data_IF_785327251877
#
_entry.id   IF_785327251877
#
_cell.length_a   1.000
_cell.length_b   1.000
_cell.length_c   1.000
_cell.angle_alpha   90.00
_cell.angle_beta   90.00
_cell.angle_gamma   90.00
#
_symmetry.space_group_name_H-M   'P 1'
#
loop_
_entity.id
_entity.type
_entity.pdbx_description
1 polymer ?
#
# COMPACT_ATOMS: atom_id res chain seq x y z
N UNK A 1 -39.62 -16.75 3.45
CA UNK A 1 -38.82 -15.09 3.91
C UNK A 1 -37.21 -16.31 4.32
N UNK A 2 -36.34 -15.65 3.61
CA UNK A 2 -35.34 -15.83 4.08
C UNK A 2 -34.82 -14.33 4.87
N UNK A 3 -34.18 -15.01 6.13
CA UNK A 3 -34.32 -14.48 6.92
C UNK A 3 -32.79 -12.95 6.89
N UNK A 4 -32.76 -11.83 6.52
CA UNK A 4 -31.91 -11.23 5.85
C UNK A 4 -30.54 -10.95 7.11
N UNK A 5 -29.48 -10.76 6.88
CA UNK A 5 -28.34 -11.51 7.54
C UNK A 5 -27.94 -10.40 8.18
N UNK A 6 -27.95 -10.75 9.66
CA UNK A 6 -27.86 -9.72 11.08
C UNK A 6 -26.55 -8.58 10.40
N UNK A 7 -26.66 -6.87 10.52
CA UNK A 7 -25.23 -5.76 10.45
C UNK A 7 -24.25 -6.48 11.19
N UNK A 8 -23.71 -7.48 11.65
CA UNK A 8 -23.03 -8.25 12.53
C UNK A 8 -21.99 -8.92 11.25
N UNK A 9 -22.28 -9.66 10.16
CA UNK A 9 -22.06 -10.22 9.52
C UNK A 9 -21.23 -9.81 8.46
N UNK A 10 -22.19 -8.58 7.75
CA UNK A 10 -21.49 -7.30 6.93
C UNK A 10 -19.65 -7.40 7.41
N UNK A 11 -19.83 -7.15 9.15
CA UNK A 11 -18.63 -5.87 9.22
C UNK A 11 -17.52 -7.14 9.44
N UNK A 12 -17.49 -8.11 8.89
CA UNK A 12 -15.73 -9.06 8.83
C UNK A 12 -15.30 -8.86 6.98
N UNK A 13 -14.77 -7.59 6.93
CA UNK A 13 -14.55 -6.78 6.18
C UNK A 13 -13.31 -7.50 5.94
N UNK A 14 -12.59 -7.89 5.60
CA UNK A 14 -10.81 -7.96 4.93
C UNK A 14 -10.01 -6.71 5.21
N UNK A 15 -10.49 -5.57 5.12
CA UNK A 15 -9.97 -4.17 5.87
C UNK A 15 -9.23 -4.78 7.04
N UNK A 16 -10.09 -5.09 8.04
CA UNK A 16 -9.49 -4.92 9.50
C UNK A 16 -8.32 -5.96 9.63
N UNK A 17 -8.80 -7.10 9.07
CA UNK A 17 -7.25 -8.00 8.71
C UNK A 17 -6.33 -7.50 8.34
N UNK A 18 -6.37 -7.03 7.12
CA UNK A 18 -5.02 -6.20 6.71
C UNK A 18 -4.46 -4.57 7.20
N UNK A 19 -5.26 -4.23 7.82
CA UNK A 19 -4.62 -3.21 8.49
C UNK A 19 -4.12 -3.59 9.76
N UNK A 20 -4.38 -4.75 10.59
CA UNK A 20 -3.94 -5.14 11.62
C UNK A 20 -2.44 -5.85 10.81
N UNK A 21 -2.38 -6.57 9.92
CA UNK A 21 -0.86 -7.09 9.63
C UNK A 21 -0.28 -5.94 8.95
N UNK A 22 -0.50 -4.87 8.28
CA UNK A 22 0.36 -3.78 7.95
C UNK A 22 0.83 -3.04 9.36
N UNK A 23 0.05 -2.63 10.30
CA UNK A 23 0.30 -2.94 12.07
C UNK A 23 1.62 -3.26 12.66
N UNK A 24 1.05 -4.60 12.66
CA UNK A 24 2.10 -5.56 13.20
C UNK A 24 3.37 -5.37 12.25
N UNK A 25 3.66 -5.77 10.66
CA UNK A 25 4.95 -5.19 9.99
C UNK A 25 5.43 -4.19 10.32
N UNK A 26 4.80 -3.09 10.60
CA UNK A 26 5.17 -1.69 10.52
C UNK A 26 5.91 -1.66 12.32
N UNK A 27 5.32 -2.46 13.65
CA UNK A 27 6.04 -1.95 14.67
C UNK A 27 7.02 -3.09 14.87
N UNK A 28 7.54 -4.21 13.64
CA UNK A 28 8.24 -5.25 13.74
C UNK A 28 9.46 -4.55 13.12
N UNK A 29 9.27 -3.64 11.82
CA UNK A 29 10.52 -2.51 11.43
C UNK A 29 10.69 -2.31 12.22
N UNK A 30 9.55 -0.87 13.08
CA UNK A 30 10.41 -0.16 13.91
C UNK A 30 11.07 -0.95 15.64
N UNK A 31 10.60 -1.59 15.96
CA UNK A 31 11.52 -2.29 16.98
C UNK A 31 12.59 -2.98 16.18
N UNK A 32 13.10 -3.62 15.11
CA UNK A 32 14.34 -3.81 14.40
C UNK A 32 15.00 -2.51 14.28
N UNK A 33 14.57 -1.31 13.73
CA UNK A 33 15.17 0.16 14.08
C UNK A 33 15.62 0.25 15.47
N UNK A 34 15.59 0.38 16.20
CA UNK A 34 15.41 0.56 17.46
C UNK A 34 16.99 -0.30 17.96
N UNK A 35 16.41 -1.52 18.06
CA UNK A 35 17.66 -2.25 18.24
C UNK A 35 19.09 -2.03 17.18
N UNK A 36 19.06 -1.94 15.67
CA UNK A 36 19.92 -1.42 15.39
C UNK A 36 20.81 0.18 15.72
N UNK A 37 19.46 0.87 15.87
CA UNK A 37 20.02 2.32 16.60
C UNK A 37 20.98 2.36 17.79
N UNK A 38 20.35 0.75 18.72
CA UNK A 38 21.40 0.80 19.81
C UNK A 38 22.60 0.38 19.53
N UNK A 39 22.69 -0.68 19.03
CA UNK A 39 24.18 -1.50 18.73
C UNK A 39 24.24 -2.10 17.28
N UNK A 40 24.57 -1.11 16.45
CA UNK A 40 24.62 -1.82 14.43
C UNK A 40 25.43 -3.36 14.65
N UNK A 41 26.48 -3.40 15.24
CA UNK A 41 27.32 -4.24 15.11
C UNK A 41 26.90 -5.52 15.73
N UNK A 42 26.29 -5.58 17.09
CA UNK A 42 25.56 -7.08 17.73
C UNK A 42 24.42 -7.01 17.10
N UNK A 43 23.56 -6.29 16.62
CA UNK A 43 22.00 -6.78 15.82
C UNK A 43 22.09 -7.35 14.15
N UNK A 44 23.42 -6.98 13.87
CA UNK A 44 23.54 -7.06 12.22
C UNK A 44 23.46 -8.74 11.92
N UNK A 45 23.05 -9.69 13.07
CA UNK A 45 23.13 -10.82 12.37
C UNK A 45 21.59 -11.70 13.22
N UNK A 46 20.89 -10.58 13.41
CA UNK A 46 19.47 -10.70 13.84
C UNK A 46 18.16 -11.19 12.81
N UNK A 47 17.20 -11.61 13.31
CA UNK A 47 15.93 -12.05 11.96
C UNK A 47 14.67 -11.30 12.85
N UNK A 48 14.13 -10.89 11.75
CA UNK A 48 12.98 -10.19 12.00
C UNK A 48 11.48 -11.27 11.50
N UNK A 49 10.85 -11.89 12.49
CA UNK A 49 9.99 -13.22 11.49
C UNK A 49 8.33 -12.07 11.81
N UNK A 50 7.84 -12.53 10.45
CA UNK A 50 6.41 -11.43 10.50
C UNK A 50 5.28 -13.33 10.76
N UNK A 51 4.48 -13.04 11.45
CA UNK A 51 3.27 -14.34 11.42
C UNK A 51 3.62 -15.74 11.91
N UNK A 52 5.21 -16.09 12.28
CA UNK A 52 5.60 -16.72 12.48
C UNK A 52 5.35 -17.53 13.88
N UNK A 53 6.04 -17.17 14.57
CA UNK A 53 5.92 -17.30 16.49
C UNK A 53 5.20 -16.62 17.00
N UNK A 54 5.11 -15.29 17.00
CA UNK A 54 3.40 -14.15 17.73
C UNK A 54 3.31 -13.86 15.96
N UNK A 55 2.79 -12.65 16.13
CA UNK A 55 2.47 -11.51 14.91
C UNK A 55 3.76 -11.14 14.26
N UNK A 56 4.61 -10.75 15.56
CA UNK A 56 6.07 -10.78 14.95
C UNK A 56 7.20 -11.35 16.36
N UNK A 57 7.93 -11.64 15.52
CA UNK A 57 9.35 -12.17 16.58
C UNK A 57 10.64 -11.71 16.25
N UNK A 58 11.49 -11.34 16.91
CA UNK A 58 12.82 -11.41 16.45
C UNK A 58 13.95 -12.71 17.24
N UNK A 59 14.88 -12.97 16.31
CA UNK A 59 15.87 -13.85 16.40
C UNK A 59 17.13 -13.78 16.58
N UNK A 60 18.07 -13.77 17.30
CA UNK A 60 19.42 -13.71 17.42
C UNK A 60 20.07 -14.52 16.25
N UNK A 61 21.64 -14.41 15.87
CA UNK A 61 22.10 -14.90 15.49
C UNK A 61 22.35 -16.37 15.73
N UNK A 62 22.23 -16.53 17.24
CA UNK A 62 22.34 -18.20 17.55
C UNK A 62 21.12 -18.85 16.85
N UNK A 63 20.04 -18.21 16.26
CA UNK A 63 18.48 -18.48 16.15
C UNK A 63 18.07 -19.21 17.52
N UNK A 64 17.94 -18.59 18.24
CA UNK A 64 16.98 -18.18 19.44
C UNK A 64 16.43 -17.02 19.48
N UNK A 65 14.72 -17.26 20.06
CA UNK A 65 13.91 -15.99 20.20
C UNK A 65 14.18 -15.17 21.78
N UNK A 66 14.56 -13.80 20.78
CA UNK A 66 14.99 -12.96 21.85
C UNK A 66 13.59 -12.24 22.67
N UNK A 67 12.88 -12.20 21.71
CA UNK A 67 11.28 -10.98 22.31
C UNK A 67 10.75 -11.99 21.28
N UNK A 68 8.91 -11.85 21.35
CA UNK A 68 7.80 -12.50 21.31
C UNK A 68 6.85 -11.10 21.56
N UNK A 69 6.22 -10.94 20.53
CA UNK A 69 5.43 -9.52 19.92
C UNK A 69 3.77 -9.88 19.77
N UNK A 70 3.23 -9.12 20.06
CA UNK A 70 1.73 -9.30 20.08
C UNK A 70 0.79 -7.53 19.79
N UNK A 71 0.76 -7.61 18.63
CA UNK A 71 -0.20 -6.64 18.07
C UNK A 71 -1.65 -6.20 17.95
N UNK A 72 -2.36 -5.18 18.85
CA UNK A 72 -3.85 -5.15 18.32
C UNK A 72 -4.20 -3.37 17.79
N UNK A 73 -4.86 -3.49 17.35
CA UNK A 73 -5.38 -2.24 16.52
C UNK A 73 -6.65 -2.16 16.43
N UNK A 74 -7.68 -2.84 17.98
CA UNK A 74 -8.65 -2.71 18.03
C UNK A 74 -9.42 -1.51 18.70
N UNK A 75 -10.31 -0.56 18.21
CA UNK A 75 -11.58 -0.11 19.00
C UNK A 75 -12.12 -0.42 19.81
N UNK A 76 -12.19 0.15 20.62
CA UNK A 76 -13.26 -0.22 22.24
C UNK A 76 -12.92 -1.19 23.26
N UNK A 77 -11.80 -2.49 23.01
CA UNK A 77 -11.88 -3.19 23.57
C UNK A 77 -10.56 -3.09 24.43
N UNK A 78 -9.93 -3.45 26.19
CA UNK A 78 -9.35 -3.10 26.67
C UNK A 78 -9.12 -4.47 27.40
N UNK A 79 -9.60 -4.86 27.30
CA UNK A 79 -9.37 -6.43 28.00
C UNK A 79 -8.66 -7.46 27.29
N UNK A 80 -7.56 -7.90 27.40
CA UNK A 80 -6.52 -9.24 26.45
C UNK A 80 -6.25 -9.92 27.40
N UNK A 81 -6.88 -10.66 28.13
CA UNK A 81 -6.14 -11.30 29.46
C UNK A 81 -6.12 -12.81 28.70
N UNK A 82 -6.42 -13.19 27.59
CA UNK A 82 -6.50 -14.16 26.72
C UNK A 82 -5.45 -14.71 25.93
N UNK A 83 -5.36 -13.07 25.36
CA UNK A 83 -3.81 -13.30 24.47
C UNK A 83 -2.82 -13.26 24.97
N UNK A 84 -2.88 -12.95 26.72
CA UNK A 84 -1.61 -12.26 27.30
C UNK A 84 -1.34 -13.92 28.01
N UNK A 85 -2.22 -14.57 28.32
CA UNK A 85 -2.23 -16.58 28.36
C UNK A 85 -2.04 -17.03 28.03
N UNK A 86 -2.08 -17.01 26.16
CA UNK A 86 -1.53 -17.52 25.31
C UNK A 86 0.06 -17.43 25.06
N UNK A 87 0.26 -15.53 25.01
CA UNK A 87 1.76 -15.54 24.71
C UNK A 87 2.54 -16.21 25.83
N UNK A 88 2.49 -16.32 26.98
CA UNK A 88 2.98 -16.81 28.31
C UNK A 88 3.46 -18.32 27.81
N UNK A 89 2.07 -19.09 27.56
CA UNK A 89 2.17 -20.26 27.15
C UNK A 89 2.88 -20.60 26.06
N UNK A 90 2.86 -20.05 25.41
CA UNK A 90 3.93 -19.68 24.18
C UNK A 90 5.11 -19.47 24.44
N UNK A 91 5.73 -18.59 24.94
CA UNK A 91 7.24 -19.03 25.26
C UNK A 91 7.70 -20.13 26.36
N UNK A 92 6.74 -20.31 27.44
CA UNK A 92 7.03 -21.85 28.24
C UNK A 92 7.24 -23.06 27.02
N UNK A 93 6.33 -23.34 26.02
CA UNK A 93 6.41 -23.87 25.39
C UNK A 93 8.02 -23.69 24.31
N UNK A 94 8.49 -22.42 23.14
CA UNK A 94 9.30 -22.32 23.20
C UNK A 94 10.88 -22.65 23.93
N UNK A 95 10.79 -22.12 25.27
CA UNK A 95 11.58 -22.41 26.05
C UNK A 95 11.94 -23.67 26.63
N UNK A 96 10.49 -24.33 26.36
CA UNK A 96 10.69 -26.12 26.82
C UNK A 96 11.70 -26.61 25.72
N UNK A 97 11.52 -25.99 24.05
CA UNK A 97 11.76 -26.51 22.85
C UNK A 97 13.71 -26.02 22.83
N UNK A 98 13.98 -25.54 23.93
CA UNK A 98 15.05 -24.80 23.54
C UNK A 98 15.69 -23.33 22.19
N UNK A 99 14.51 -22.94 22.24
CA UNK A 99 14.19 -22.36 20.93
C UNK A 99 13.95 -20.53 21.63
N UNK A 100 14.12 -20.07 22.66
CA UNK A 100 14.45 -18.83 23.50
C UNK A 100 15.91 -18.78 24.23
N UNK A 101 15.79 -17.37 23.99
CA UNK A 101 17.21 -17.35 25.29
C UNK A 101 16.11 -16.96 26.38
N UNK A 102 16.84 -17.57 27.84
CA UNK A 102 17.11 -16.85 28.95
C UNK A 102 15.73 -16.20 29.62
N UNK A 103 16.51 -15.01 28.70
CA UNK A 103 15.57 -13.61 28.89
C UNK A 103 14.76 -13.34 28.39
N UNK A 104 14.39 -14.32 27.12
CA UNK A 104 13.19 -13.50 26.40
C UNK A 104 12.52 -12.65 27.09
N UNK A 105 11.56 -11.81 25.80
CA UNK A 105 11.17 -11.03 26.53
C UNK A 105 9.71 -11.26 25.75
N UNK A 106 8.41 -10.77 26.13
CA UNK A 106 7.33 -10.50 25.93
C UNK A 106 6.91 -9.22 25.81
N UNK A 107 6.48 -8.86 24.62
CA UNK A 107 5.90 -7.40 24.38
C UNK A 107 4.61 -7.44 23.80
N UNK A 108 3.63 -6.43 24.20
CA UNK A 108 2.34 -6.55 23.64
C UNK A 108 2.13 -4.47 22.91
N UNK A 109 1.70 -5.05 22.18
CA UNK A 109 1.67 -2.89 21.19
C UNK A 109 0.28 -3.04 21.06
N UNK A 110 0.00 -2.17 21.62
CA UNK A 110 -1.59 -1.56 21.12
C UNK A 110 -1.91 -0.18 20.64
N UNK A 111 -2.53 0.32 19.99
CA UNK A 111 -3.01 1.41 20.08
C UNK A 111 -3.31 2.71 20.81
N UNK A 112 -3.28 2.29 21.96
CA UNK A 112 -3.87 2.90 23.15
C UNK A 112 -3.01 1.83 24.54
N UNK A 113 -3.23 3.08 25.46
CA UNK A 113 -2.91 2.49 26.89
C UNK A 113 -3.75 1.29 27.35
N UNK A 114 -3.10 0.49 27.83
CA UNK A 114 -3.86 -0.99 28.33
C UNK A 114 -3.05 -1.26 29.75
N UNK A 115 -3.72 -2.18 30.70
CA UNK A 115 -3.45 -2.59 31.10
C UNK A 115 -2.54 -4.14 31.31
N UNK A 116 -1.36 -4.36 31.12
CA UNK A 116 -0.63 -5.61 30.84
C UNK A 116 -0.45 -6.80 31.53
N UNK A 117 -0.90 -8.10 31.60
CA UNK A 117 -1.00 -8.78 32.49
C UNK A 117 0.81 -9.37 33.11
N UNK A 118 1.01 -9.89 34.53
CA UNK A 118 2.39 -10.10 34.70
C UNK A 118 3.50 -10.86 33.79
N UNK A 119 4.22 -10.24 33.89
CA UNK A 119 5.44 -11.28 32.91
C UNK A 119 5.15 -10.72 31.10
N UNK A 120 4.26 -9.56 30.87
CA UNK A 120 4.59 -9.12 29.87
C UNK A 120 4.17 -7.80 29.98
N UNK A 121 5.56 -6.82 28.88
CA UNK A 121 5.81 -5.22 29.03
C UNK A 121 4.39 -4.87 27.71
N UNK A 122 3.92 -3.58 28.18
CA UNK A 122 3.65 -2.97 27.24
C UNK A 122 4.78 -2.50 26.63
N UNK A 123 4.67 -2.46 24.95
CA UNK A 123 6.05 -1.83 24.88
C UNK A 123 6.46 -0.43 24.54
N UNK A 124 7.29 0.21 24.80
CA UNK A 124 7.51 1.60 25.27
C UNK A 124 8.02 2.37 23.84
N UNK A 125 7.06 2.71 23.05
CA UNK A 125 7.40 3.46 21.71
C UNK A 125 8.26 4.37 21.71
N UNK A 126 8.07 5.14 22.82
CA UNK A 126 9.16 5.96 22.99
C UNK A 126 9.10 6.39 24.92
N UNK A 127 9.94 7.12 25.40
CA UNK A 127 9.83 7.35 27.04
C UNK A 127 9.09 7.64 27.66
N UNK A 128 7.85 8.30 27.06
CA UNK A 128 6.83 8.59 27.69
C UNK A 128 5.54 7.88 27.23
N UNK A 129 5.42 7.55 26.16
CA UNK A 129 4.47 6.54 25.26
C UNK A 129 4.37 4.74 25.11
N UNK A 130 4.10 4.58 26.04
CA UNK A 130 3.94 3.00 25.57
C UNK A 130 2.39 2.70 24.89
N UNK A 131 2.24 3.34 23.70
CA UNK A 131 1.28 2.91 22.57
C UNK A 131 1.59 3.37 21.96
N UNK A 132 1.21 3.33 20.46
CA UNK A 132 1.14 4.23 19.48
C UNK A 132 -0.15 3.41 18.20
N UNK A 133 -0.71 4.62 17.57
CA UNK A 133 -2.14 4.45 16.34
C UNK A 133 -1.37 4.13 15.74
N UNK A 134 -1.85 3.63 14.37
CA UNK A 134 -1.35 3.37 13.24
C UNK A 134 -0.41 4.71 12.21
N UNK A 135 -1.28 5.74 12.18
CA UNK A 135 -1.05 6.83 11.31
C UNK A 135 0.56 7.73 12.33
N UNK A 136 0.19 7.56 13.50
CA UNK A 136 2.17 8.06 14.16
C UNK A 136 3.00 6.88 13.98
N UNK A 137 3.38 5.79 13.92
CA UNK A 137 3.77 4.82 13.41
C UNK A 137 5.37 4.85 12.55
N UNK A 138 4.53 5.56 11.79
CA UNK A 138 5.49 6.23 10.26
C UNK A 138 6.15 7.26 10.53
N UNK A 139 5.96 8.06 11.46
CA UNK A 139 6.37 9.06 11.64
C UNK A 139 7.74 9.10 12.73
N UNK A 140 7.02 7.29 13.81
CA UNK A 140 8.07 7.05 14.22
C UNK A 140 9.33 6.30 14.07
N UNK A 141 9.08 5.61 12.86
CA UNK A 141 9.88 4.50 12.30
C UNK A 141 10.87 6.15 11.35
N UNK A 142 10.43 7.08 10.51
CA UNK A 142 10.84 8.20 9.93
C UNK A 142 12.14 8.97 11.07
N UNK A 143 11.26 8.92 12.34
CA UNK A 143 12.41 10.07 13.28
C UNK A 143 13.94 8.73 13.22
N UNK A 144 13.44 7.66 13.63
CA UNK A 144 14.25 6.93 14.13
C UNK A 144 15.68 6.01 12.48
N UNK A 145 15.12 6.32 11.47
CA UNK A 145 16.04 6.53 10.57
C UNK A 145 16.80 7.49 10.60
N UNK A 146 16.06 8.87 10.90
CA UNK A 146 16.68 10.09 10.88
C UNK A 146 17.73 10.24 11.87
N UNK A 147 17.33 9.48 13.08
CA UNK A 147 18.32 9.73 14.26
C UNK A 147 19.78 8.55 13.79
N UNK A 148 19.54 7.27 13.03
CA UNK A 148 20.64 6.65 12.38
C UNK A 148 21.36 6.83 11.57
N UNK A 149 20.72 7.48 10.52
CA UNK A 149 21.31 8.06 9.39
C UNK A 149 22.43 9.78 9.41
N UNK A 150 21.17 10.07 9.88
CA UNK A 150 21.89 12.02 10.70
C UNK A 150 21.93 12.55 9.43
N UNK A 151 20.98 12.31 8.18
CA UNK A 151 20.67 12.91 6.95
C UNK A 151 19.39 13.87 7.03
N UNK A 152 19.17 14.56 5.85
CA UNK A 152 18.28 15.32 5.95
C UNK A 152 16.91 14.58 5.55
N UNK A 153 16.07 15.62 5.23
CA UNK A 153 14.40 14.96 5.57
C UNK A 153 13.97 14.44 4.15
N UNK A 154 14.55 14.34 2.92
CA UNK A 154 14.58 14.08 1.68
C UNK A 154 14.81 12.87 1.83
N UNK A 155 16.24 12.26 2.22
CA UNK A 155 17.01 11.23 2.39
C UNK A 155 15.96 9.98 2.61
N UNK A 156 16.00 10.55 4.35
CA UNK A 156 15.41 10.43 5.52
C UNK A 156 13.74 9.36 4.63
N UNK A 157 12.95 10.25 4.14
CA UNK A 157 11.97 9.79 4.04
C UNK A 157 12.18 8.46 2.32
N UNK A 158 13.13 8.70 1.71
CA UNK A 158 13.15 7.73 0.49
C UNK A 158 13.90 6.48 1.57
N UNK A 159 14.60 6.50 2.63
CA UNK A 159 14.40 5.07 3.13
C UNK A 159 13.43 4.73 3.96
N UNK A 160 12.87 5.35 4.45
CA UNK A 160 11.65 5.04 4.70
C UNK A 160 10.91 3.90 4.15
N UNK A 161 9.95 4.74 2.76
CA UNK A 161 9.61 4.29 2.28
C UNK A 161 10.47 2.76 1.61
N UNK A 162 11.24 2.74 1.54
CA UNK A 162 12.08 1.54 1.27
C UNK A 162 12.08 0.44 2.19
N UNK A 163 12.02 0.91 3.32
CA UNK A 163 12.21 0.04 4.22
C UNK A 163 10.74 -0.85 4.46
N UNK A 164 9.82 0.06 4.86
CA UNK A 164 8.18 -0.25 4.10
C UNK A 164 7.85 -0.77 3.57
N UNK A 165 8.36 -0.74 1.88
CA UNK A 165 8.13 -1.77 0.98
C UNK A 165 8.62 -2.93 1.26
N UNK A 166 9.43 -3.24 1.70
CA UNK A 166 10.72 -4.70 2.22
C UNK A 166 9.06 -5.27 3.14
N UNK A 167 8.52 -4.83 4.45
CA UNK A 167 7.91 -5.36 4.76
C UNK A 167 6.75 -5.76 4.36
N UNK A 168 6.34 -5.05 3.55
CA UNK A 168 4.68 -5.23 2.98
C UNK A 168 5.06 -6.28 1.69
N UNK A 169 6.38 -6.00 1.20
CA UNK A 169 6.45 -7.33 0.56
C UNK A 169 6.33 -8.76 1.06
N UNK A 170 7.31 -8.79 2.05
CA UNK A 170 7.04 -9.71 2.85
C UNK A 170 5.55 -10.41 3.04
N UNK A 171 4.98 -9.25 3.88
CA UNK A 171 3.36 -9.37 4.21
C UNK A 171 2.50 -10.45 2.99
N UNK A 172 2.99 -9.65 2.18
CA UNK A 172 2.30 -10.34 0.91
C UNK A 172 2.72 -11.92 0.19
N UNK A 173 3.90 -11.97 0.04
CA UNK A 173 4.61 -13.23 -0.06
C UNK A 173 3.79 -14.39 0.97
N UNK A 174 3.74 -13.71 2.12
CA UNK A 174 3.23 -14.57 3.42
C UNK A 174 1.55 -15.12 3.06
N UNK A 175 0.86 -13.49 2.84
CA UNK A 175 -0.54 -14.01 2.85
C UNK A 175 -0.38 -14.65 0.82
N UNK A 176 0.53 -14.71 -0.08
CA UNK A 176 0.23 -15.75 -1.35
C UNK A 176 0.20 -17.06 -0.90
N UNK A 177 1.35 -17.65 0.02
CA UNK A 177 1.70 -18.83 0.03
C UNK A 177 0.76 -19.23 0.52
N UNK A 178 -0.17 -18.71 1.79
CA UNK A 178 -1.30 -19.47 2.10
C UNK A 178 -2.89 -19.83 1.67
N UNK A 179 -2.10 -19.51 0.39
CA UNK A 179 -4.17 -19.59 -0.32
C UNK A 179 -3.77 -20.95 -0.65
N UNK A 180 -3.38 -21.75 -0.69
CA UNK A 180 -4.09 -22.94 -1.47
C UNK A 180 -4.51 -24.03 0.02
N UNK A 181 -5.55 -23.82 0.28
CA UNK A 181 -6.58 -24.31 1.38
C UNK A 181 -6.16 -26.08 1.47
N UNK A 182 -5.56 -26.81 0.82
CA UNK A 182 -4.99 -28.19 0.96
C UNK A 182 -4.17 -28.77 2.73
N UNK A 183 -3.10 -27.66 2.61
CA UNK A 183 -2.13 -28.15 3.50
C UNK A 183 -2.07 -27.86 4.38
N UNK A 184 -3.24 -26.84 5.83
CA UNK A 184 -2.54 -25.86 6.50
C UNK A 184 -1.54 -26.09 7.42
N UNK A 185 -1.20 -27.43 7.84
CA UNK A 185 -0.01 -27.90 9.05
C UNK A 185 1.26 -27.93 8.13
N UNK A 186 1.63 -28.53 6.93
CA UNK A 186 2.46 -28.32 6.53
C UNK A 186 3.04 -26.97 5.76
N UNK A 187 2.44 -26.33 5.57
CA UNK A 187 2.47 -24.61 4.84
C UNK A 187 2.87 -23.69 6.26
N UNK A 188 2.14 -24.30 7.31
CA UNK A 188 2.69 -23.58 8.56
C UNK A 188 4.25 -23.61 8.63
N UNK A 189 4.98 -24.80 8.61
CA UNK A 189 6.48 -25.01 9.23
C UNK A 189 6.92 -24.71 7.96
N UNK A 190 6.48 -25.08 6.50
CA UNK A 190 7.46 -24.14 5.60
C UNK A 190 7.27 -22.76 5.28
N UNK A 191 6.37 -21.86 5.86
CA UNK A 191 6.00 -20.60 5.99
C UNK A 191 7.36 -20.55 6.75
N UNK A 192 7.30 -21.02 8.04
CA UNK A 192 8.46 -20.26 8.83
C UNK A 192 9.82 -20.11 8.90
N UNK A 193 10.22 -21.13 7.84
CA UNK A 193 11.90 -20.59 7.39
C UNK A 193 12.10 -19.90 6.43
N UNK A 194 11.55 -19.33 5.46
CA UNK A 194 12.12 -18.28 4.32
C UNK A 194 11.13 -17.05 4.08
N UNK A 195 10.08 -17.46 3.77
CA UNK A 195 8.93 -15.87 3.46
C UNK A 195 8.74 -14.78 4.80
N UNK A 196 8.44 -15.17 5.80
CA UNK A 196 8.62 -14.53 6.91
C UNK A 196 9.37 -14.07 7.39
N UNK A 197 10.78 -14.83 7.26
CA UNK A 197 12.01 -13.29 7.37
C UNK A 197 12.61 -12.62 7.00
N UNK A 198 12.66 -11.66 7.70
CA UNK A 198 13.85 -10.33 7.51
C UNK A 198 14.93 -10.12 7.97
N UNK A 199 15.67 -10.32 7.37
CA UNK A 199 17.49 -10.29 8.09
C UNK A 199 17.24 -8.85 8.28
N UNK A 200 18.26 -8.31 9.31
CA UNK A 200 18.57 -7.06 9.65
C UNK A 200 19.66 -6.46 8.69
N UNK A 201 20.56 -7.77 8.20
CA UNK A 201 22.11 -7.18 7.42
C UNK A 201 20.45 -6.69 6.05
N UNK A 202 19.90 -7.04 5.52
CA UNK A 202 18.52 -6.64 4.71
C UNK A 202 18.24 -5.13 4.68
N UNK A 203 17.86 -5.02 5.78
CA UNK A 203 17.34 -3.56 6.46
C UNK A 203 18.81 -2.64 6.45
N UNK A 204 19.92 -3.14 7.32
CA UNK A 204 20.96 -2.40 7.17
C UNK A 204 21.27 -1.77 5.65
N UNK A 205 21.40 -2.93 4.77
CA UNK A 205 21.56 -2.62 3.23
C UNK A 205 20.56 -1.89 2.85
N UNK A 206 19.31 -1.41 2.88
CA UNK A 206 18.30 -0.28 2.32
C UNK A 206 18.70 0.62 3.03
N UNK A 207 18.88 0.45 4.66
CA UNK A 207 19.37 2.36 5.48
C UNK A 207 20.42 2.73 4.87
N UNK A 208 21.62 2.19 4.13
CA UNK A 208 23.09 2.50 3.93
C UNK A 208 23.35 2.41 2.41
N UNK A 209 21.98 1.82 1.39
CA UNK A 209 22.46 2.14 0.34
C UNK A 209 22.73 3.43 -0.47
N UNK A 210 23.49 3.70 -1.03
CA UNK A 210 23.84 5.22 -1.81
C UNK A 210 22.51 5.55 -2.62
N UNK A 211 22.06 6.65 -2.56
CA UNK A 211 21.24 7.53 -3.09
C UNK A 211 20.69 7.30 -4.65
N UNK A 212 21.63 6.60 -5.41
CA UNK A 212 21.44 6.58 -6.71
C UNK A 212 20.99 4.87 -6.80
N UNK A 213 20.62 4.26 -6.19
CA UNK A 213 20.22 2.72 -6.26
C UNK A 213 18.53 2.87 -5.60
N UNK A 214 18.28 4.05 -4.94
CA UNK A 214 16.67 4.38 -4.13
C UNK A 214 16.41 5.08 -5.84
N UNK A 215 16.71 5.84 -6.28
CA UNK A 215 16.09 6.76 -7.37
C UNK A 215 15.80 6.21 -8.58
N UNK A 216 16.19 4.92 -8.80
CA UNK A 216 16.24 4.08 -10.07
C UNK A 216 15.69 2.78 -10.08
N UNK A 217 15.38 2.40 -8.79
CA UNK A 217 14.86 0.98 -8.51
C UNK A 217 13.46 1.07 -8.38
N UNK A 218 12.66 0.76 -9.84
CA UNK A 218 11.74 0.23 -10.50
C UNK A 218 10.62 -0.04 -9.66
N UNK A 219 10.65 -0.90 -8.42
CA UNK A 219 10.11 -1.63 -7.92
C UNK A 219 9.67 -0.87 -6.24
N UNK A 220 10.92 -0.27 -5.80
CA UNK A 220 10.86 0.55 -4.72
C UNK A 220 9.55 1.93 -4.91
N UNK A 221 10.04 2.00 -6.28
CA UNK A 221 9.39 3.32 -6.93
C UNK A 221 7.71 2.61 -6.79
N UNK A 222 7.79 2.26 -7.55
CA UNK A 222 6.38 1.68 -8.01
C UNK A 222 5.41 1.46 -6.37
N UNK A 223 6.41 0.86 -5.98
CA UNK A 223 6.03 0.15 -4.47
C UNK A 223 5.42 1.32 -3.32
N UNK A 224 6.11 2.29 -3.01
CA UNK A 224 6.11 3.74 -2.80
C UNK A 224 4.46 4.52 -3.49
N UNK A 225 4.48 4.63 -4.66
CA UNK A 225 3.36 5.31 -5.13
C UNK A 225 2.03 4.23 -4.69
N UNK A 226 2.21 3.19 -4.92
CA UNK A 226 1.01 2.22 -4.23
C UNK A 226 1.01 2.38 -3.14
N UNK A 227 1.81 2.32 -2.08
CA UNK A 227 1.07 2.92 -1.02
C UNK A 227 0.62 4.15 -0.13
N UNK A 228 1.10 5.06 -0.76
CA UNK A 228 0.76 6.51 -1.00
C UNK A 228 -0.36 7.07 -1.47
N UNK A 229 -0.91 6.00 -2.75
CA UNK A 229 -2.26 6.54 -3.05
C UNK A 229 -3.66 5.43 -2.25
N UNK A 230 -2.85 4.28 -1.78
CA UNK A 230 -3.68 3.47 -0.74
C UNK A 230 -4.08 4.22 0.72
N UNK A 231 -3.38 5.17 1.32
CA UNK A 231 -3.27 5.69 2.40
C UNK A 231 -3.53 7.28 2.10
N UNK A 232 -3.66 7.72 1.01
CA UNK A 232 -4.51 9.63 0.59
C UNK A 232 -6.04 8.51 0.21
N UNK A 233 -6.22 7.76 -0.11
CA UNK A 233 -7.67 6.61 -0.55
C UNK A 233 -8.68 6.82 0.37
N UNK A 234 -7.60 6.17 1.64
CA UNK A 234 -8.35 5.82 3.19
C UNK A 234 -8.54 6.87 3.74
N UNK A 235 -7.54 7.92 4.15
CA UNK A 235 -7.44 9.27 4.60
C UNK A 235 -9.09 9.64 4.54
N UNK A 236 -9.37 10.40 2.70
CA UNK A 236 -10.24 10.59 2.58
C UNK A 236 -11.83 9.96 3.25
N UNK A 237 -11.48 8.65 2.62
CA UNK A 237 -12.29 7.88 3.42
C UNK A 237 -13.03 7.66 4.58
N UNK A 238 -12.01 8.36 5.32
CA UNK A 238 -12.07 7.97 6.77
C UNK A 238 -12.20 9.81 7.32
N UNK A 239 -12.39 10.63 6.48
CA UNK A 239 -11.94 12.01 7.27
C UNK A 239 -13.26 12.31 7.28
N UNK A 240 -13.44 12.95 8.51
CA UNK A 240 -14.72 13.33 9.32
C UNK A 240 -15.62 14.67 8.52
N UNK A 241 -14.52 15.23 7.90
CA UNK A 241 -14.97 16.39 6.93
C UNK A 241 -16.06 15.72 5.97
N UNK A 242 -15.75 14.27 5.39
CA UNK A 242 -16.66 13.69 4.37
C UNK A 242 -17.72 12.95 4.87
N UNK A 243 -18.44 13.47 6.15
CA UNK A 243 -19.80 12.52 6.83
C UNK A 243 -20.54 12.07 5.98
N UNK A 244 -20.74 13.02 4.38
CA UNK A 244 -21.84 12.88 3.38
C UNK A 244 -21.71 11.39 2.46
N UNK A 245 -20.72 10.62 2.86
CA UNK A 245 -19.84 9.93 2.05
C UNK A 245 -21.10 8.40 2.73
N UNK A 246 -21.87 7.76 1.22
CA UNK A 246 -22.51 6.83 1.69
C UNK A 246 -21.72 5.44 2.28
N UNK A 247 -22.67 4.47 2.73
CA UNK A 247 -21.53 3.08 2.79
C UNK A 247 -21.08 2.75 1.52
N UNK A 248 -22.26 2.57 0.63
CA UNK A 248 -22.28 2.63 -0.94
C UNK A 248 -20.35 2.80 -1.71
N UNK A 249 -20.76 4.37 -1.33
CA UNK A 249 -19.48 5.02 -2.32
C UNK A 249 -18.31 4.77 -1.19
N UNK A 250 -18.21 4.47 -0.25
CA UNK A 250 -16.93 3.38 0.93
C UNK A 250 -16.75 2.74 0.49
N UNK A 251 -17.73 1.59 -0.21
CA UNK A 251 -17.65 0.20 -0.82
C UNK A 251 -16.63 0.44 -1.98
N UNK A 252 -17.07 1.33 -2.71
CA UNK A 252 -16.46 1.36 -4.14
C UNK A 252 -14.53 1.56 -4.04
N UNK A 253 -14.55 2.45 -2.94
CA UNK A 253 -13.12 3.14 -2.97
C UNK A 253 -12.40 1.93 -1.67
N UNK A 254 -13.08 0.99 -0.99
CA UNK A 254 -12.86 -0.42 -0.24
C UNK A 254 -12.46 -1.40 -0.77
N UNK A 255 -12.91 -1.35 -1.98
CA UNK A 255 -12.73 -2.15 -3.70
C UNK A 255 -11.77 -1.43 -4.17
N UNK A 256 -11.50 -0.53 -4.59
CA UNK A 256 -10.62 0.02 -5.39
C UNK A 256 -8.89 -0.34 -4.42
N UNK A 257 -8.80 -0.19 -3.26
CA UNK A 257 -7.66 0.15 -2.37
C UNK A 257 -7.83 -1.56 -2.51
N UNK A 258 -8.57 -2.22 -2.02
CA UNK A 258 -8.64 -4.21 -2.49
C UNK A 258 -7.90 -4.26 -3.39
N UNK A 259 -8.07 -3.67 -4.60
CA UNK A 259 -7.26 -3.72 -6.12
C UNK A 259 -6.61 -3.71 -6.42
N UNK A 260 -5.99 -2.41 -5.95
CA UNK A 260 -4.84 -1.50 -5.67
C UNK A 260 -4.00 -2.71 -4.93
N UNK A 261 -3.79 -3.10 -3.98
CA UNK A 261 -3.24 -4.30 -2.90
C UNK A 261 -2.78 -5.54 -3.76
N UNK A 262 -3.89 -6.18 -4.38
CA UNK A 262 -3.41 -7.23 -5.07
C UNK A 262 -2.39 -6.97 -6.10
N UNK A 263 -2.50 -6.25 -6.95
CA UNK A 263 -1.72 -6.21 -8.09
C UNK A 263 -0.04 -6.29 -7.57
N UNK A 264 1.17 -6.75 -8.11
CA UNK A 264 2.17 -6.33 -8.47
C UNK A 264 2.59 -5.52 -8.84
N UNK A 265 4.13 -5.77 -9.02
CA UNK A 265 4.36 -3.90 -9.45
C UNK A 265 4.12 -3.81 -11.26
N UNK A 266 4.41 -4.69 -11.63
CA UNK A 266 4.14 -4.48 -12.98
C UNK A 266 2.25 -4.35 -13.44
N UNK A 267 1.38 -4.78 -12.69
CA UNK A 267 0.13 -4.48 -12.61
C UNK A 267 -0.13 -3.17 -11.89
N UNK A 268 0.99 -2.83 -11.50
CA UNK A 268 0.66 -1.35 -10.44
C UNK A 268 0.88 -0.36 -11.58
N UNK A 269 2.23 -0.45 -12.22
CA UNK A 269 2.90 0.68 -12.88
C UNK A 269 1.86 0.40 -13.99
N UNK A 270 1.26 -0.62 -14.65
CA UNK A 270 0.22 -0.69 -15.60
C UNK A 270 -1.13 0.62 -15.17
N UNK A 271 -1.58 0.00 -13.93
CA UNK A 271 -2.64 0.80 -13.36
C UNK A 271 -2.52 2.20 -13.45
N UNK A 272 -1.06 2.87 -12.97
CA UNK A 272 -0.56 4.24 -12.78
C UNK A 272 -0.66 5.19 -14.21
N UNK A 273 -0.14 4.26 -15.33
CA UNK A 273 -0.24 4.96 -16.54
C UNK A 273 -1.89 5.08 -16.97
N UNK A 274 -2.80 3.80 -16.94
CA UNK A 274 -4.29 4.22 -16.94
C UNK A 274 -4.45 5.26 -16.72
N UNK A 275 -4.65 5.48 -15.01
CA UNK A 275 -5.47 6.71 -13.62
C UNK A 275 -4.43 7.95 -14.58
N UNK A 276 -3.33 7.84 -14.82
CA UNK A 276 -2.57 9.03 -14.77
C UNK A 276 -1.69 9.30 -16.31
N UNK A 277 -3.16 9.15 -17.14
CA UNK A 277 -2.92 9.14 -18.97
C UNK A 277 -1.97 10.61 -19.38
N UNK A 278 -2.19 11.62 -18.85
CA UNK A 278 -0.88 12.62 -19.13
C UNK A 278 0.27 13.07 -18.20
N UNK A 279 0.63 11.82 -17.46
CA UNK A 279 1.73 12.25 -16.61
C UNK A 279 2.57 10.81 -17.01
N UNK A 280 4.31 11.26 -17.05
CA UNK A 280 5.33 10.18 -17.18
C UNK A 280 5.10 9.86 -15.66
N UNK A 281 5.13 8.63 -15.95
CA UNK A 281 4.52 7.44 -14.43
C UNK A 281 6.08 6.84 -14.78
N UNK A 282 6.65 6.44 -15.49
CA UNK A 282 8.16 5.79 -15.96
C UNK A 282 9.67 6.35 -15.57
N UNK A 283 9.30 7.78 -15.67
CA UNK A 283 10.54 8.51 -15.26
C UNK A 283 11.36 8.38 -13.92
N UNK A 284 10.04 7.97 -12.59
CA UNK A 284 10.98 7.88 -11.14
C UNK A 284 11.86 9.25 -10.64
N UNK A 285 11.20 10.36 -11.33
CA UNK A 285 11.90 11.33 -10.46
C UNK A 285 11.27 11.33 -9.28
N UNK A 286 11.22 12.19 -8.35
CA UNK A 286 10.83 12.75 -6.86
C UNK A 286 9.80 13.87 -7.55
N UNK A 287 10.14 14.84 -8.16
CA UNK A 287 8.76 15.48 -9.10
C UNK A 287 7.89 14.82 -9.41
N UNK A 288 8.17 13.76 -10.58
CA UNK A 288 7.10 12.69 -10.65
C UNK A 288 6.04 12.12 -9.57
N UNK A 289 6.41 11.63 -8.85
CA UNK A 289 6.49 11.15 -7.58
C UNK A 289 5.46 11.91 -6.98
N UNK A 290 5.92 13.35 -6.53
CA UNK A 290 5.18 14.05 -6.13
C UNK A 290 3.87 14.68 -6.90
N UNK A 291 3.93 14.74 -7.98
CA UNK A 291 3.38 15.40 -9.47
C UNK A 291 1.77 13.83 -9.16
N UNK A 292 2.17 12.52 -9.00
CA UNK A 292 1.20 11.49 -9.50
C UNK A 292 0.75 11.50 -7.89
N UNK A 293 0.93 11.16 -7.13
CA UNK A 293 0.50 11.34 -5.81
C UNK A 293 0.15 12.43 -5.38
N UNK A 294 -0.01 13.48 -6.02
CA UNK A 294 -0.90 14.90 -5.55
C UNK A 294 -2.17 15.02 -5.04
N UNK A 295 -2.66 15.56 -3.95
CA UNK A 295 -4.12 15.41 -3.51
C UNK A 295 -4.71 15.47 -4.15
N UNK A 296 -4.94 16.69 -5.18
CA UNK A 296 -5.47 17.02 -6.02
C UNK A 296 -6.04 15.68 -7.27
N UNK A 297 -5.29 14.79 -7.35
CA UNK A 297 -4.92 13.67 -8.25
C UNK A 297 -6.03 12.38 -7.57
N UNK A 298 -5.34 11.90 -6.78
CA UNK A 298 -5.74 11.33 -5.84
C UNK A 298 -7.29 11.79 -5.34
N UNK A 299 -8.26 13.15 -5.24
CA UNK A 299 -9.19 13.39 -4.86
C UNK A 299 -9.98 13.31 -5.80
N UNK A 300 -9.40 13.43 -6.87
CA UNK A 300 -10.39 13.51 -8.63
C UNK A 300 -10.94 11.84 -8.97
N UNK A 301 -9.54 10.95 -8.97
CA UNK A 301 -9.75 9.95 -8.49
C UNK A 301 -11.06 8.85 -7.49
N UNK A 302 -10.73 9.20 -6.49
CA UNK A 302 -11.74 9.45 -5.41
C UNK A 302 -13.09 9.52 -5.68
N UNK A 303 -13.23 10.41 -6.31
CA UNK A 303 -14.54 11.06 -6.27
C UNK A 303 -15.19 10.35 -7.67
N UNK A 304 -14.01 10.39 -8.75
CA UNK A 304 -14.85 9.51 -10.01
C UNK A 304 -15.28 7.74 -9.48
N UNK A 305 -14.67 7.31 -8.19
CA UNK A 305 -15.13 5.68 -7.78
C UNK A 305 -15.81 5.52 -7.23
N UNK A 306 -16.15 6.63 -6.18
CA UNK A 306 -17.27 6.96 -5.55
C UNK A 306 -18.28 6.66 -5.39
N UNK A 307 -18.50 7.87 -6.61
CA UNK A 307 -19.82 7.96 -7.48
C UNK A 307 -20.20 7.65 -8.47
N UNK A 308 -19.81 6.46 -8.69
CA UNK A 308 -20.12 5.50 -10.01
C UNK A 308 -20.32 4.27 -9.33
N UNK A 309 -20.65 3.03 -10.02
CA UNK A 309 -21.04 1.57 -10.06
C UNK A 309 -19.29 1.50 -9.32
N UNK A 310 -19.62 0.33 -8.72
CA UNK A 310 -18.38 -0.73 -8.31
C UNK A 310 -17.53 -1.10 -9.79
N UNK A 311 -15.93 -1.12 -9.35
CA UNK A 311 -15.40 -1.57 -10.31
C UNK A 311 -15.22 -3.58 -10.30
N UNK A 312 -14.93 -3.56 -11.59
CA UNK A 312 -14.32 -4.96 -11.71
C UNK A 312 -12.86 -5.13 -10.99
N UNK A 313 -12.58 -7.01 -10.88
CA UNK A 313 -11.66 -6.81 -10.62
C UNK A 313 -10.68 -6.62 -11.11
N UNK A 314 -10.20 -6.18 -12.28
CA UNK A 314 -9.15 -5.55 -13.18
C UNK A 314 -8.82 -3.70 -12.79
N UNK A 315 -9.92 -3.11 -11.94
CA UNK A 315 -10.21 -1.67 -11.74
C UNK A 315 -10.62 -1.14 -12.77
N UNK A 316 -11.45 -1.92 -13.62
CA UNK A 316 -12.38 -0.94 -15.46
C UNK A 316 -13.65 -1.29 -14.55
N UNK A 317 -14.47 -1.00 -15.50
CA UNK A 317 -15.74 -1.17 -15.49
C UNK A 317 -16.26 -1.90 -17.59
N UNK A 318 -17.21 -2.75 -17.13
CA UNK A 318 -17.65 -2.78 -19.05
C UNK A 318 -18.96 -2.96 -18.72
N UNK A 319 -19.22 -2.32 -19.93
CA UNK A 319 -20.42 -1.53 -20.45
C UNK A 319 -20.57 -2.27 -21.55
N UNK A 320 -22.52 -1.88 -22.08
CA UNK A 320 -22.55 -2.27 -23.47
C UNK A 320 -21.82 -1.33 -24.29
N UNK A 321 -21.26 -0.07 -24.25
CA UNK A 321 -20.34 0.83 -24.97
C UNK A 321 -18.51 0.68 -24.74
N UNK A 322 -18.59 -0.90 -24.19
CA UNK A 322 -17.08 -0.77 -24.32
C UNK A 322 -16.64 -1.12 -22.71
N UNK A 323 -15.27 -1.43 -22.63
CA UNK A 323 -14.08 -1.32 -21.53
C UNK A 323 -13.82 -0.14 -21.11
N UNK A 324 -14.03 0.40 -19.81
CA UNK A 324 -14.03 1.22 -19.18
C UNK A 324 -12.99 1.82 -18.51
N UNK A 325 -12.15 2.67 -18.10
CA UNK A 325 -11.01 2.74 -17.07
C UNK A 325 -11.34 3.91 -16.45
N UNK A 326 -11.06 4.33 -14.77
CA UNK A 326 -10.97 5.59 -14.08
C UNK A 326 -9.94 5.91 -14.64
N UNK A 327 -10.03 7.82 -14.04
CA UNK A 327 -8.91 8.24 -14.69
C UNK A 327 -8.74 9.35 -13.58
N UNK A 328 -7.56 9.72 -13.15
CA UNK A 328 -7.24 11.59 -12.03
C UNK A 328 -7.19 12.50 -13.53
N UNK A 329 -8.13 12.73 -14.11
CA UNK A 329 -8.10 13.83 -15.14
C UNK A 329 -9.34 14.87 -14.63
N UNK A 330 -8.81 15.97 -14.08
CA UNK A 330 -9.94 16.90 -13.65
C UNK A 330 -10.06 18.30 -14.75
N UNK A 331 -10.86 19.20 -14.73
CA UNK A 331 -11.79 20.14 -15.29
C UNK A 331 -10.75 21.15 -14.89
N UNK A 332 -9.49 21.13 -14.84
CA UNK A 332 -8.39 22.22 -14.67
C UNK A 332 -8.01 22.42 -16.14
N UNK A 333 -7.78 21.47 -16.67
CA UNK A 333 -7.67 21.62 -18.30
C UNK A 333 -8.70 21.53 -19.25
N UNK A 334 -8.88 22.63 -20.16
CA UNK A 334 -10.00 22.38 -21.34
C UNK A 334 -9.42 20.88 -22.01
N UNK A 335 -11.05 19.85 -22.45
CA UNK A 335 -11.05 19.21 -22.98
C UNK A 335 -9.97 18.76 -24.06
N UNK A 336 -9.72 19.35 -25.14
CA UNK A 336 -8.89 19.70 -26.10
C UNK A 336 -7.17 19.82 -25.54
N UNK A 337 -6.95 20.35 -24.56
CA UNK A 337 -5.79 20.46 -23.88
C UNK A 337 -5.42 19.19 -23.11
N UNK A 338 -6.29 18.44 -22.65
CA UNK A 338 -6.37 17.05 -22.31
C UNK A 338 -5.84 15.96 -23.17
N UNK A 339 -6.83 15.83 -24.36
CA UNK A 339 -5.99 15.26 -25.35
C UNK A 339 -5.13 15.48 -26.15
N UNK A 340 -4.23 16.33 -26.48
CA UNK A 340 -3.30 16.68 -26.69
C UNK A 340 -2.54 16.27 -25.47
N UNK A 341 -2.25 16.77 -24.33
CA UNK A 341 -1.54 15.76 -23.20
C UNK A 341 -1.38 14.14 -24.04
N UNK A 342 -2.43 13.48 -23.62
CA UNK A 342 -2.72 12.26 -23.74
C UNK A 342 -1.70 11.50 -25.06
N UNK A 343 -2.27 12.67 -25.90
CA UNK A 343 -1.90 12.07 -27.25
C UNK A 343 -0.23 12.10 -27.24
N UNK A 344 0.35 13.05 -26.61
CA UNK A 344 1.94 13.22 -26.03
C UNK A 344 2.80 12.46 -25.67
N UNK A 345 1.70 11.87 -24.86
CA UNK A 345 2.44 10.94 -23.89
C UNK A 345 2.52 9.25 -23.89
N UNK A 346 3.44 9.07 -25.40
CA UNK A 346 3.53 7.94 -25.76
C UNK A 346 3.73 6.52 -25.13
N UNK A 347 4.44 6.97 -24.04
CA UNK A 347 4.59 5.82 -22.78
C UNK A 347 3.15 4.97 -22.56
N UNK A 348 2.09 5.83 -21.97
CA UNK A 348 1.12 5.38 -21.39
C UNK A 348 0.25 4.80 -22.29
N UNK A 349 0.85 5.08 -23.77
CA UNK A 349 -0.51 4.61 -24.85
C UNK A 349 -0.69 3.09 -24.49
N UNK A 350 0.34 2.14 -24.90
CA UNK A 350 0.17 1.05 -24.14
C UNK A 350 -0.98 0.02 -23.24
N UNK A 351 -0.90 0.96 -22.22
CA UNK A 351 -1.78 0.43 -20.89
C UNK A 351 -3.37 1.30 -21.32
N UNK A 352 -3.05 1.69 -22.54
CA UNK A 352 -4.86 2.25 -22.57
C UNK A 352 -5.37 1.41 -23.85
N UNK A 353 -4.53 0.91 -24.54
CA UNK A 353 -5.22 0.50 -25.79
C UNK A 353 -6.26 -0.95 -25.16
N UNK A 354 -6.35 -1.55 -24.04
CA UNK A 354 -7.35 -2.01 -23.61
C UNK A 354 -8.97 -1.75 -23.67
N UNK A 355 -9.04 0.15 -23.45
CA UNK A 355 -10.26 0.74 -23.03
C UNK A 355 -10.62 1.18 -24.39
N UNK A 356 -11.94 1.19 -24.22
CA UNK A 356 -12.49 1.92 -25.31
C UNK A 356 -12.91 3.70 -24.61
N UNK A 357 -12.97 3.84 -23.18
CA UNK A 357 -13.32 4.89 -22.71
C UNK A 357 -12.34 5.54 -21.14
N UNK A 358 -11.76 6.46 -21.36
CA UNK A 358 -10.95 7.37 -20.40
C UNK A 358 -12.04 7.89 -19.60
N UNK A 359 -12.65 7.48 -18.28
CA UNK A 359 -13.30 8.21 -16.87
C UNK A 359 -12.77 9.21 -16.67
N UNK A 360 -13.15 10.58 -15.85
CA UNK A 360 -12.56 11.78 -15.33
C UNK A 360 -13.85 12.30 -15.17
N UNK A 361 -12.93 13.64 -14.14
CA UNK A 361 -14.18 14.57 -13.55
C UNK A 361 -13.86 15.81 -14.77
N UNK A 362 -13.56 15.58 -15.91
CA UNK A 362 -13.80 16.67 -17.19
C UNK A 362 -14.72 17.39 -17.51
N UNK A 363 -14.76 18.49 -18.50
CA UNK A 363 -15.78 19.08 -18.64
C UNK A 363 -16.46 19.10 -19.67
N UNK A 364 -15.74 18.37 -20.61
CA UNK A 364 -16.67 17.28 -21.77
C UNK A 364 -16.45 16.35 -21.91
N UNK A 365 -17.14 15.49 -23.16
CA UNK A 365 -17.01 14.26 -23.27
C UNK A 365 -16.54 14.21 -24.89
N UNK A 366 -15.34 13.25 -25.23
CA UNK A 366 -14.94 13.21 -26.58
C UNK A 366 -15.12 11.89 -27.35
N UNK A 367 -15.45 11.89 -28.20
CA UNK A 367 -15.96 10.09 -28.31
C UNK A 367 -14.61 9.72 -29.29
N UNK A 368 -13.33 10.14 -29.64
CA UNK A 368 -12.47 9.93 -30.16
C UNK A 368 -10.71 11.21 -29.65
N UNK A 369 -10.23 10.39 -29.16
CA UNK A 369 -9.24 11.41 -28.95
C UNK A 369 -8.19 11.80 -29.96
N UNK A 370 -8.05 10.86 -30.83
CA UNK A 370 -7.21 10.93 -31.62
C UNK A 370 -7.58 12.28 -32.60
N UNK A 371 -9.25 12.40 -32.37
CA UNK A 371 -9.47 14.13 -33.42
C UNK A 371 -8.58 15.10 -32.86
N UNK A 372 -8.18 14.98 -31.76
CA UNK A 372 -7.12 16.06 -31.63
C UNK A 372 -5.63 16.28 -31.98
N UNK A 373 -5.01 14.87 -32.86
CA UNK A 373 -3.87 14.94 -33.07
C UNK A 373 -3.75 15.96 -34.12
N UNK A 374 -2.74 16.68 -34.21
CA UNK A 374 -2.21 17.91 -35.27
C UNK A 374 -2.44 17.47 -36.67
N UNK A 375 -2.96 17.84 -37.40
CA UNK A 375 -2.48 17.78 -38.75
C UNK A 375 -1.16 17.44 -39.33
N UNK A 376 -1.06 17.13 -40.50
CA UNK A 376 0.47 16.59 -40.81
C UNK A 376 0.80 18.24 -41.04
N UNK A 377 0.19 19.11 -41.81
CA UNK A 377 0.84 20.43 -41.64
C UNK A 377 1.32 21.61 -40.55
N UNK A 378 1.07 21.09 -39.45
CA UNK A 378 1.45 21.10 -38.19
C UNK A 378 2.65 20.16 -37.82
N UNK A 379 2.97 19.75 -38.30
CA UNK A 379 4.38 18.80 -37.99
C UNK A 379 5.43 19.03 -38.81
N UNK A 380 5.62 19.47 -39.98
CA UNK A 380 6.56 20.21 -40.49
C UNK A 380 8.08 20.51 -40.12
N UNK A 381 8.45 19.98 -38.57
CA UNK A 381 9.39 20.39 -38.14
C UNK A 381 9.79 19.52 -37.39
N UNK A 382 9.51 18.09 -36.91
CA UNK A 382 10.28 16.96 -35.99
C UNK A 382 9.87 15.71 -36.35
N UNK A 383 10.49 15.51 -37.19
CA UNK A 383 10.62 14.16 -37.94
C UNK A 383 10.29 12.81 -36.85
N UNK A 384 9.33 12.42 -36.06
CA UNK A 384 8.43 11.28 -35.54
C UNK A 384 7.91 10.47 -36.52
N UNK A 385 8.22 9.33 -37.17
CA UNK A 385 7.78 8.35 -37.42
C UNK A 385 7.20 7.46 -35.98
N UNK A 386 5.99 7.66 -35.70
CA UNK A 386 5.44 7.28 -34.95
C UNK A 386 3.87 7.17 -35.16
N UNK A 387 2.95 6.02 -35.39
CA UNK A 387 2.02 5.67 -35.53
C UNK A 387 1.85 5.32 -34.07
N UNK A 388 0.62 6.27 -33.85
CA UNK A 388 0.09 6.37 -32.26
C UNK A 388 -0.71 5.66 -32.42
N UNK A 389 -1.05 4.71 -31.80
CA UNK A 389 -2.19 3.58 -30.98
C UNK A 389 -3.28 3.93 -31.34
N UNK A 390 -3.64 5.19 -30.88
CA UNK A 390 -5.35 5.66 -31.58
C UNK A 390 -4.99 5.86 -33.15
N UNK A 391 -4.21 5.78 -33.86
CA UNK A 391 -4.60 5.77 -34.91
C UNK A 391 -5.26 4.74 -35.44
N UNK A 392 -5.49 3.35 -34.92
CA UNK A 392 -5.87 2.38 -35.10
C UNK A 392 -7.19 1.44 -33.93
N UNK A 393 -6.86 2.52 -33.14
CA UNK A 393 -8.18 2.64 -31.96
C UNK A 393 -8.76 3.53 -31.20
N UNK A 394 -9.83 3.50 -31.21
CA UNK A 394 -10.77 4.91 -31.49
C UNK A 394 -11.42 4.87 -29.77
N UNK A 395 -10.10 5.86 -28.60
CA UNK A 395 -10.56 5.79 -27.30
C UNK A 395 -11.21 7.48 -27.36
N UNK A 396 -12.57 6.82 -26.40
CA UNK A 396 -12.97 8.32 -25.87
C UNK A 396 -12.40 8.62 -24.79
N UNK A 397 -13.29 9.75 -24.25
CA UNK A 397 -13.04 10.94 -23.31
C UNK A 397 -14.43 11.10 -22.53
N UNK A 398 -14.89 10.62 -21.55
CA UNK A 398 -16.08 10.73 -20.71
C UNK A 398 -16.46 11.36 -19.63
N UNK A 399 -17.02 12.48 -19.31
CA UNK A 399 -17.22 13.12 -17.51
C UNK A 399 -17.93 11.92 -17.08
N UNK A 400 -17.32 11.93 -15.63
CA UNK A 400 -18.21 10.94 -14.85
C UNK A 400 -19.52 11.34 -14.33
N UNK A 401 -20.12 12.28 -14.71
CA UNK A 401 -21.63 12.85 -15.01
C UNK A 401 -22.37 12.22 -15.90
N UNK A 402 -21.79 12.00 -16.79
CA UNK A 402 -22.26 11.62 -18.21
C UNK A 402 -22.50 10.08 -18.15
N UNK A 403 -21.36 9.78 -17.72
CA UNK A 403 -21.48 7.98 -17.32
C UNK A 403 -22.36 7.57 -16.40
N UNK A 404 -22.63 8.33 -15.26
CA UNK A 404 -23.25 8.16 -14.19
C UNK A 404 -25.22 8.07 -14.66
N UNK A 405 -25.01 9.02 -15.65
CA UNK A 405 -26.28 9.65 -16.24
C UNK A 405 -26.68 8.48 -17.71
N UNK A 406 -25.77 7.69 -18.36
CA UNK A 406 -25.69 6.76 -19.11
C UNK A 406 -25.42 7.51 -20.47
N UNK A 407 -24.97 8.60 -21.22
CA UNK A 407 -25.39 9.95 -21.51
C UNK A 407 -23.91 10.18 -22.34
N UNK A 408 -23.04 9.08 -23.19
CA UNK A 408 -22.27 9.44 -23.51
C UNK A 408 -21.85 8.40 -25.23
#
# INVERSE_FOLDING_TARGET
MAEEPSSRELSNSALGSWAGYTYQGLCGLYHSLKLIGEDRDKYQQYKLYLDSYEDFAIMNGSEKLVSLHQCKDEKGKTDYADEYKKMIAKKKLFKKKGLCTSDCKLYFHANKAVDVGRGITQYPFTDTQSYCEPGMLVGLIHNQVANILGKDDATVKKVVFSLVALIDQKVLDIHQKYIPKSNRKALREIAKESASCVKFQTILERLFAEEEVFAYDRDSYVTRIKYRLIEDLLTICNDEDNEDLTEEQSGHIRFLVEGIRRLDVDGMESFLKRIHPIDNVTNRSIDDFVNIASDTKVQTLFNVVSELEQLETDLSWTTEKGKETPTSLNSNFSTPKLCRKILKNVINQDSLYEYDWLVGDVRENVDNIASYLPTIDDVKGNGRDGSSIFETKKVGLVTKQNKKNGNY
#
